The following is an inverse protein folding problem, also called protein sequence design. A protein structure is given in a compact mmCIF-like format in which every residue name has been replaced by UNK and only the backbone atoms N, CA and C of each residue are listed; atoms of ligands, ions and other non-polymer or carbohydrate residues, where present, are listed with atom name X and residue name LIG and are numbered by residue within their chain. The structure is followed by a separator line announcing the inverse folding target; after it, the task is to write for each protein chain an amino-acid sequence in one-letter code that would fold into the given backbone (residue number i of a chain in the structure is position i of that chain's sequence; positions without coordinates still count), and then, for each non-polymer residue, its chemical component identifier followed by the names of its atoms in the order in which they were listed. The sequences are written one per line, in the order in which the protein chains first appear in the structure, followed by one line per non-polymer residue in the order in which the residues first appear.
data_IF_333530573651
#
_entry.id   IF_333530573651
#
_cell.length_a   1.000
_cell.length_b   1.000
_cell.length_c   1.000
_cell.angle_alpha   90.00
_cell.angle_beta   90.00
_cell.angle_gamma   90.00
#
_symmetry.space_group_name_H-M   'P 1'
#
loop_
_entity.id
_entity.type
_entity.pdbx_description
1 polymer ?
#
# COMPACT_ATOMS: atom_id res chain seq x y z
N UNK A 1 11.05 -11.98 -17.85
CA UNK A 1 11.10 -13.36 -17.54
C UNK A 1 9.10 -13.63 -17.08
N UNK A 2 9.21 -13.74 -15.81
CA UNK A 2 7.99 -13.95 -15.20
C UNK A 2 6.96 -13.40 -15.38
N UNK A 3 7.21 -12.12 -15.69
CA UNK A 3 6.23 -10.69 -15.27
C UNK A 3 5.63 -11.37 -17.27
N UNK A 4 6.27 -11.38 -18.11
CA UNK A 4 6.43 -11.59 -19.67
C UNK A 4 5.06 -12.74 -19.96
N UNK A 5 5.52 -13.73 -19.24
CA UNK A 5 4.74 -15.49 -19.32
C UNK A 5 3.52 -14.89 -18.72
N UNK A 6 2.95 -13.63 -17.85
CA UNK A 6 2.11 -13.51 -17.06
C UNK A 6 0.86 -12.63 -17.97
N UNK A 7 1.91 -11.33 -18.72
CA UNK A 7 1.08 -10.93 -19.84
C UNK A 7 0.52 -11.58 -20.68
N UNK A 8 1.25 -12.47 -21.34
CA UNK A 8 1.50 -13.70 -22.57
C UNK A 8 -0.04 -14.23 -22.49
N UNK A 9 -0.44 -14.49 -21.17
CA UNK A 9 -1.73 -15.07 -20.59
C UNK A 9 -2.95 -14.85 -19.92
N UNK A 10 -3.22 -13.51 -20.06
CA UNK A 10 -3.60 -12.51 -19.97
C UNK A 10 -3.71 -12.74 -17.94
N UNK A 11 -2.75 -12.95 -17.44
CA UNK A 11 -2.75 -12.75 -16.15
C UNK A 11 -2.39 -11.72 -15.38
N UNK A 12 -3.10 -10.86 -14.94
CA UNK A 12 -2.70 -9.52 -13.67
C UNK A 12 -1.30 -9.67 -13.05
N UNK A 13 0.08 -9.33 -13.29
CA UNK A 13 1.16 -9.87 -12.39
C UNK A 13 0.35 -9.70 -11.01
N UNK A 14 1.70 -10.52 -10.08
CA UNK A 14 1.29 -10.24 -8.61
C UNK A 14 1.58 -9.40 -8.20
N UNK A 15 2.58 -8.30 -8.49
CA UNK A 15 3.15 -7.09 -8.15
C UNK A 15 1.77 -5.95 -8.03
N UNK A 16 1.36 -5.98 -9.14
CA UNK A 16 -0.36 -5.49 -9.31
C UNK A 16 -1.37 -5.82 -8.52
N UNK A 17 -1.72 -6.91 -8.27
CA UNK A 17 -2.62 -7.50 -7.13
C UNK A 17 -2.32 -6.81 -6.03
N UNK A 18 -0.84 -6.63 -5.40
CA UNK A 18 -0.60 -6.94 -3.75
C UNK A 18 -0.52 -5.32 -4.09
N UNK A 19 -0.53 -4.25 -5.31
CA UNK A 19 -0.93 -2.97 -5.25
C UNK A 19 -1.95 -2.53 -4.41
N UNK A 20 -2.84 -3.15 -5.62
CA UNK A 20 -4.54 -2.84 -5.51
C UNK A 20 -4.91 -3.01 -4.28
N UNK A 21 -4.41 -4.18 -3.50
CA UNK A 21 -5.05 -4.92 -1.87
C UNK A 21 -4.22 -3.74 -1.03
N UNK A 22 -2.73 -3.57 -1.08
CA UNK A 22 -2.62 -2.42 0.00
C UNK A 22 -3.15 -1.00 0.03
N UNK A 23 -3.80 -0.42 -1.95
CA UNK A 23 -4.59 -0.02 -1.43
C UNK A 23 -5.82 0.32 -1.12
N UNK A 24 -6.80 -0.78 -1.52
CA UNK A 24 -8.14 -0.71 -0.68
C UNK A 24 -7.79 -0.75 0.79
N UNK A 25 -6.57 -1.55 1.54
CA UNK A 25 -6.78 -1.40 2.73
C UNK A 25 -6.67 -0.12 3.20
N UNK A 26 -5.81 1.36 2.81
CA UNK A 26 -5.45 2.32 2.86
C UNK A 26 -6.92 2.98 2.67
N UNK A 27 -7.63 3.00 1.38
CA UNK A 27 -8.71 3.81 1.37
C UNK A 27 -9.86 3.05 2.82
N UNK A 28 -9.75 1.62 2.80
CA UNK A 28 -10.64 1.49 4.38
C UNK A 28 -10.37 2.20 5.46
N UNK A 29 -9.00 2.34 6.12
CA UNK A 29 -8.38 2.97 7.08
C UNK A 29 -8.96 4.58 7.24
N UNK A 30 -9.07 4.97 5.85
CA UNK A 30 -8.63 6.57 5.77
C UNK A 30 -10.66 6.62 5.97
N UNK A 31 -11.23 5.94 5.34
CA UNK A 31 -12.87 5.96 6.24
C UNK A 31 -13.53 5.64 7.30
N UNK A 32 -12.07 4.95 8.22
CA UNK A 32 -12.56 4.41 8.99
C UNK A 32 -12.27 5.62 10.47
N UNK A 33 -13.96 5.41 11.21
CA UNK A 33 -13.19 6.44 12.85
C UNK A 33 -12.42 6.88 13.16
N UNK A 34 -12.14 7.92 13.95
CA UNK A 34 -10.70 8.25 14.34
C UNK A 34 -10.40 7.74 15.26
N UNK A 35 -10.94 6.92 16.17
CA UNK A 35 -10.63 6.36 17.41
C UNK A 35 -11.47 5.20 17.60
N UNK A 36 -10.69 4.24 15.44
CA UNK A 36 -11.15 3.21 15.33
C UNK A 36 -9.64 2.49 15.55
N UNK A 37 -9.42 1.03 15.39
CA UNK A 37 -8.13 0.13 15.63
C UNK A 37 -7.40 0.34 14.03
N UNK A 38 -7.83 0.61 13.24
CA UNK A 38 -7.32 0.70 12.16
C UNK A 38 -6.76 2.50 11.89
N UNK A 39 -7.29 2.83 11.92
CA UNK A 39 -6.81 4.51 11.82
C UNK A 39 -5.42 4.89 13.16
N UNK A 40 -5.74 4.49 14.43
CA UNK A 40 -5.14 4.04 15.10
C UNK A 40 -3.60 3.64 14.74
N UNK A 41 -3.84 2.36 14.21
CA UNK A 41 -2.81 1.33 14.04
C UNK A 41 -1.90 2.41 12.51
N UNK A 42 -2.57 3.29 11.90
CA UNK A 42 -1.93 3.55 10.87
C UNK A 42 -1.21 4.86 11.25
N UNK A 43 -1.72 5.56 12.33
CA UNK A 43 -1.11 7.05 12.64
C UNK A 43 0.28 6.38 13.91
N UNK A 44 0.23 5.42 14.62
CA UNK A 44 1.43 4.92 15.50
C UNK A 44 2.52 4.78 14.96
N UNK A 45 3.23 5.65 15.38
CA UNK A 45 4.47 5.35 14.77
C UNK A 45 5.96 5.43 16.23
N UNK A 46 6.14 4.15 16.10
CA UNK A 46 6.74 3.35 17.55
C UNK A 46 8.14 4.39 17.08
N UNK A 47 8.84 5.22 18.06
CA UNK A 47 9.90 5.90 18.16
C UNK A 47 10.76 5.16 18.31
N UNK A 48 11.11 4.06 18.95
CA UNK A 48 12.29 2.94 19.19
C UNK A 48 13.20 2.95 18.74
N UNK A 49 14.18 2.71 18.25
CA UNK A 49 15.20 2.86 17.99
C UNK A 49 14.94 1.03 17.18
N UNK A 50 15.16 0.97 15.93
CA UNK A 50 14.94 -0.24 15.51
C UNK A 50 16.04 -1.15 16.01
N UNK A 51 16.18 -2.77 16.33
CA UNK A 51 17.52 -3.34 16.19
C UNK A 51 17.92 -3.86 14.74
N UNK A 52 19.52 -3.99 14.87
CA UNK A 52 20.01 -3.81 13.65
C UNK A 52 19.43 -5.76 13.18
N UNK A 53 19.13 -5.66 11.54
CA UNK A 53 18.58 -7.28 10.92
C UNK A 53 17.73 -7.15 10.18
N UNK A 54 16.33 -6.16 10.68
CA UNK A 54 15.07 -6.15 9.64
C UNK A 54 15.07 -5.20 9.01
N UNK A 55 13.99 -5.24 7.99
CA UNK A 55 14.11 -4.15 6.82
C UNK A 55 13.85 -2.69 7.41
N UNK A 56 14.91 -1.85 6.45
CA UNK A 56 14.41 -0.09 6.79
C UNK A 56 13.09 0.34 6.02
N UNK A 57 12.62 -0.73 5.08
CA UNK A 57 11.54 -0.50 4.50
C UNK A 57 10.44 -0.58 5.01
N UNK A 58 9.24 0.46 5.81
CA UNK A 58 8.36 0.56 6.45
C UNK A 58 7.18 0.16 5.25
N UNK A 59 5.78 -0.24 5.74
CA UNK A 59 4.57 -0.24 5.29
C UNK A 59 3.99 1.07 4.69
N UNK A 60 4.09 2.19 5.08
CA UNK A 60 4.20 3.48 5.01
C UNK A 60 4.98 3.72 3.36
N UNK A 61 6.74 3.70 3.50
CA UNK A 61 7.25 3.58 2.29
C UNK A 61 7.45 3.00 1.29
N UNK A 62 6.43 1.83 1.35
CA UNK A 62 5.86 0.95 0.10
C UNK A 62 4.65 1.53 -0.73
N UNK A 63 3.97 2.21 0.38
CA UNK A 63 2.40 2.31 -0.10
C UNK A 63 2.45 3.95 -0.78
N UNK A 64 3.88 4.94 -0.41
CA UNK A 64 4.04 6.01 -1.15
C UNK A 64 4.42 5.42 -2.26
N UNK A 65 5.61 4.55 -2.46
CA UNK A 65 6.04 4.36 -4.05
C UNK A 65 4.85 3.32 -4.47
N UNK A 66 3.91 3.03 -3.87
CA UNK A 66 2.79 2.03 -4.77
C UNK A 66 1.89 3.35 -5.42
N UNK A 67 1.69 4.43 -4.69
CA UNK A 67 1.12 5.65 -4.99
C UNK A 67 1.45 6.22 -6.23
N UNK A 68 2.80 6.28 -6.04
CA UNK A 68 4.09 7.25 -7.16
C UNK A 68 3.69 6.18 -8.43
N UNK A 69 3.70 5.11 -8.36
CA UNK A 69 3.73 4.26 -9.82
C UNK A 69 2.04 4.28 -10.27
N UNK A 70 1.19 4.46 -9.74
CA UNK A 70 -0.34 4.58 -10.15
C UNK A 70 -0.69 6.22 -10.19
N UNK A 71 0.58 7.04 -9.83
CA UNK A 71 0.09 8.48 -9.99
C UNK A 71 -0.84 9.46 -9.11
N UNK A 72 -1.19 8.53 -8.03
CA UNK A 72 -1.94 9.07 -6.98
C UNK A 72 -1.46 9.90 -6.00
N UNK A 73 -2.43 10.76 -5.41
CA UNK A 73 -2.01 11.66 -4.20
C UNK A 73 -2.33 10.90 -2.95
N UNK A 74 -1.85 10.67 -1.84
CA UNK A 74 -2.75 9.58 -0.63
C UNK A 74 -3.80 10.04 -0.22
N UNK A 75 -4.18 11.34 -0.05
CA UNK A 75 -5.81 11.86 -0.49
C UNK A 75 -6.19 11.62 -1.23
N UNK A 76 -6.29 11.18 -2.31
CA UNK A 76 -6.74 10.52 -3.71
C UNK A 76 -7.03 8.87 -3.63
N UNK A 77 -6.21 8.09 -2.76
CA UNK A 77 -6.35 6.83 -2.67
C UNK A 77 -8.04 6.34 -2.71
N UNK A 78 -8.49 7.31 -2.04
CA UNK A 78 -10.27 6.65 -2.09
C UNK A 78 -10.89 7.04 -3.28
N UNK A 79 -10.44 7.10 -4.48
CA UNK A 79 -11.05 7.02 -6.18
C UNK A 79 -10.35 5.77 -6.68
N UNK A 80 -11.55 4.92 -6.25
CA UNK A 80 -11.41 3.50 -6.85
C UNK A 80 -11.04 3.22 -8.51
N UNK A 81 -11.63 4.36 -9.61
CA UNK A 81 -11.72 4.52 -10.38
C UNK A 81 -10.12 4.34 -11.29
N UNK A 82 -9.09 4.89 -10.21
CA UNK A 82 -8.35 4.90 -10.97
C UNK A 82 -7.07 3.76 -10.92
N UNK A 83 -7.44 2.64 -10.29
CA UNK A 83 -6.56 1.51 -9.93
C UNK A 83 -6.40 0.34 -10.32
#
# INVERSE_FOLDING_TARGET
MNEDISKRNGVTPIQEKRRKHRSLWLSHVLRAAEKSVEKIAYVFEVSAKRPRGRSKQRWTNTLSNDLKIVGLHPDQAYKRSKW
#
